data_IF_373322312249
#
_entry.id   IF_373322312249
#
_cell.length_a   1.000
_cell.length_b   1.000
_cell.length_c   1.000
_cell.angle_alpha   90.00
_cell.angle_beta   90.00
_cell.angle_gamma   90.00
#
_symmetry.space_group_name_H-M   'P 1'
#
loop_
_entity.id
_entity.type
_entity.pdbx_description
1 polymer ?
#
# COMPACT_ATOMS: atom_id res chain seq x y z
N UNK A 1 -11.24 -7.55 -12.73
CA UNK A 1 -12.04 -8.81 -11.71
C UNK A 1 -13.28 -9.07 -12.28
N UNK A 2 -13.25 -10.52 -11.69
CA UNK A 2 -14.66 -11.48 -12.70
C UNK A 2 -15.98 -10.51 -12.03
N UNK A 3 -16.85 -10.10 -13.00
CA UNK A 3 -18.06 -9.42 -13.17
C UNK A 3 -18.96 -10.26 -12.78
N UNK A 4 -18.87 -11.60 -12.93
CA UNK A 4 -19.83 -12.77 -12.47
C UNK A 4 -20.10 -12.53 -11.08
N UNK A 5 -19.02 -13.09 -10.51
CA UNK A 5 -18.83 -13.27 -8.92
C UNK A 5 -19.34 -11.75 -8.06
N UNK A 6 -19.13 -10.41 -8.85
CA UNK A 6 -19.60 -9.41 -8.32
C UNK A 6 -20.91 -8.91 -8.42
N UNK A 7 -21.88 -9.24 -9.28
CA UNK A 7 -23.01 -9.29 -10.13
C UNK A 7 -24.01 -10.13 -8.82
N UNK A 8 -23.58 -11.36 -8.24
CA UNK A 8 -24.24 -12.28 -7.47
C UNK A 8 -23.74 -11.99 -6.32
N UNK A 9 -22.45 -11.64 -5.38
CA UNK A 9 -22.41 -10.93 -3.80
C UNK A 9 -23.46 -9.70 -3.86
N UNK A 10 -23.35 -8.88 -5.09
CA UNK A 10 -24.59 -7.74 -4.52
C UNK A 10 -25.79 -8.15 -4.16
N UNK A 11 -25.82 -9.48 -4.51
CA UNK A 11 -27.60 -9.75 -4.16
C UNK A 11 -27.46 -10.06 -2.79
N UNK A 12 -26.75 -10.86 -2.39
CA UNK A 12 -26.32 -11.17 -1.54
C UNK A 12 -26.60 -9.86 -0.04
N UNK A 13 -25.37 -8.76 -0.45
CA UNK A 13 -25.97 -7.38 0.30
C UNK A 13 -26.87 -6.53 0.16
N UNK A 14 -27.97 -6.83 -1.19
CA UNK A 14 -29.05 -6.11 -1.06
C UNK A 14 -30.26 -7.11 -0.02
N UNK A 15 -30.12 -8.44 0.05
CA UNK A 15 -30.08 -9.13 1.09
C UNK A 15 -30.10 -8.97 2.30
N UNK A 16 -29.10 -8.32 2.48
CA UNK A 16 -28.30 -8.89 4.12
C UNK A 16 -28.16 -9.93 4.62
N UNK A 17 -28.18 -10.55 4.35
CA UNK A 17 -27.57 -12.20 4.53
C UNK A 17 -26.24 -12.43 4.00
N UNK A 18 -25.90 -13.04 5.04
CA UNK A 18 -24.45 -13.92 5.01
C UNK A 18 -24.21 -14.92 4.26
N UNK A 19 -23.59 -14.64 3.04
CA UNK A 19 -23.20 -16.20 2.00
C UNK A 19 -22.74 -16.92 3.00
N UNK A 20 -22.67 -18.18 2.70
CA UNK A 20 -21.36 -19.17 2.66
C UNK A 20 -20.38 -19.26 1.43
N UNK A 21 -19.35 -18.67 1.80
CA UNK A 21 -17.89 -18.11 0.94
C UNK A 21 -18.15 -19.54 0.33
N UNK A 22 -17.93 -20.75 0.95
CA UNK A 22 -17.03 -21.75 0.40
C UNK A 22 -18.16 -22.76 -0.84
N UNK A 23 -19.44 -22.61 -0.08
CA UNK A 23 -20.51 -22.79 -1.76
C UNK A 23 -20.58 -22.38 -2.60
N UNK A 24 -20.47 -20.67 -2.45
CA UNK A 24 -20.69 -20.08 -3.15
C UNK A 24 -19.25 -19.87 -4.36
N UNK A 25 -18.33 -20.14 -3.65
CA UNK A 25 -16.78 -20.45 -4.50
C UNK A 25 -16.77 -22.00 -5.27
N UNK A 26 -17.52 -23.35 -5.09
CA UNK A 26 -18.17 -24.08 -5.63
C UNK A 26 -18.84 -23.54 -6.92
N UNK A 27 -19.91 -22.82 -6.54
CA UNK A 27 -20.77 -22.49 -7.57
C UNK A 27 -20.47 -21.68 -8.92
N UNK A 28 -19.75 -20.83 -8.55
CA UNK A 28 -18.44 -19.71 -9.09
C UNK A 28 -17.64 -20.69 -9.91
N UNK A 29 -16.74 -21.31 -9.24
CA UNK A 29 -15.62 -21.98 -9.57
C UNK A 29 -14.77 -21.66 -8.87
N UNK A 30 -14.79 -20.42 -8.04
CA UNK A 30 -14.14 -19.60 -7.86
C UNK A 30 -12.90 -20.02 -6.28
N UNK A 31 -12.06 -19.44 -5.62
CA UNK A 31 -11.46 -19.80 -4.40
C UNK A 31 -12.30 -19.02 -3.42
N UNK A 32 -13.21 -19.45 -2.17
CA UNK A 32 -13.59 -18.87 -1.58
C UNK A 32 -12.64 -17.54 -0.91
N UNK A 33 -11.72 -17.47 -0.67
CA UNK A 33 -10.62 -16.16 0.25
C UNK A 33 -11.34 -14.85 -1.43
N UNK A 34 -11.31 -15.42 -2.32
CA UNK A 34 -11.72 -14.41 -3.76
C UNK A 34 -13.44 -13.72 -3.35
N UNK A 35 -14.31 -14.91 -3.21
CA UNK A 35 -15.40 -14.50 -3.17
C UNK A 35 -15.42 -13.45 -1.82
N UNK A 36 -15.08 -14.02 -0.37
CA UNK A 36 -14.70 -12.95 0.75
C UNK A 36 -14.48 -11.92 0.77
N UNK A 37 -13.26 -12.05 -0.34
CA UNK A 37 -12.79 -10.13 -0.33
C UNK A 37 -13.66 -9.72 -1.59
N UNK A 38 -14.62 -9.97 -2.50
CA UNK A 38 -15.03 -9.15 -3.22
C UNK A 38 -16.29 -8.75 -2.60
N UNK A 39 -16.83 -9.56 -1.50
CA UNK A 39 -18.30 -9.14 -0.46
C UNK A 39 -17.98 -7.95 0.25
N UNK A 40 -16.55 -7.94 0.84
CA UNK A 40 -16.44 -7.11 1.76
C UNK A 40 -15.88 -6.21 1.02
N UNK A 41 -15.67 -6.20 -0.12
CA UNK A 41 -14.75 -4.92 -1.20
C UNK A 41 -16.23 -3.76 -1.43
N UNK A 42 -15.94 -2.98 -0.25
CA UNK A 42 -16.98 -1.73 -1.17
C UNK A 42 -16.89 -1.36 -2.50
N UNK A 43 -17.53 -0.76 -3.44
CA UNK A 43 -17.74 -0.61 -4.54
C UNK A 43 -17.11 0.77 -4.88
N UNK A 44 -16.24 1.22 -3.53
CA UNK A 44 -15.70 2.55 -3.78
C UNK A 44 -14.09 2.10 -3.82
N UNK A 45 -13.95 1.94 -5.71
CA UNK A 45 -12.87 2.25 -6.26
C UNK A 45 -11.31 1.21 -5.07
N UNK A 46 -11.73 -0.23 -5.25
CA UNK A 46 -10.58 -1.07 -4.51
C UNK A 46 -9.28 -0.97 -5.00
N UNK A 47 -8.51 0.25 -5.41
CA UNK A 47 -7.00 0.04 -5.92
C UNK A 47 -6.39 -0.51 -5.33
N UNK A 48 -5.97 -1.79 -5.34
CA UNK A 48 -5.05 -2.71 -4.28
C UNK A 48 -3.58 -1.80 -4.47
N UNK A 49 -3.58 -0.51 -3.93
CA UNK A 49 -2.55 0.76 -3.76
C UNK A 49 -1.38 -0.32 -2.58
N UNK A 50 -0.62 -0.87 -2.96
CA UNK A 50 0.75 -1.37 -2.33
C UNK A 50 0.75 0.04 -1.53
N UNK A 51 0.74 -0.03 -0.19
CA UNK A 51 1.51 0.49 0.60
C UNK A 51 2.54 0.67 0.23
N UNK A 52 2.81 2.38 -0.16
CA UNK A 52 4.19 2.48 -0.60
C UNK A 52 4.93 2.54 0.95
N UNK A 53 6.10 1.85 1.12
CA UNK A 53 6.96 2.74 2.53
C UNK A 53 7.63 3.74 2.08
N UNK A 54 7.42 4.85 3.08
CA UNK A 54 8.49 5.87 3.28
C UNK A 54 9.72 5.24 3.25
N UNK A 55 10.79 6.09 2.10
CA UNK A 55 12.09 6.15 2.06
C UNK A 55 12.94 6.30 3.40
N UNK A 56 13.97 5.81 3.59
CA UNK A 56 15.09 6.52 4.70
C UNK A 56 15.63 7.73 4.06
N UNK A 57 15.03 8.29 2.45
CA UNK A 57 15.92 9.36 2.13
C UNK A 57 14.67 10.41 2.50
N UNK A 58 13.29 10.51 1.94
CA UNK A 58 12.13 10.98 2.30
C UNK A 58 11.87 12.13 3.04
N UNK A 59 12.82 12.44 4.15
CA UNK A 59 12.94 13.58 5.05
C UNK A 59 13.92 14.56 4.59
N UNK A 60 15.01 13.72 3.93
CA UNK A 60 15.75 14.39 3.52
C UNK A 60 16.24 15.36 2.27
N UNK A 61 14.61 15.10 1.52
CA UNK A 61 14.37 14.98 0.42
C UNK A 61 14.85 16.87 -0.25
N UNK A 62 14.35 17.45 0.35
CA UNK A 62 14.70 19.04 1.13
C UNK A 62 15.88 19.37 0.60
N UNK A 63 16.96 18.91 1.47
CA UNK A 63 18.30 19.18 1.92
C UNK A 63 18.93 18.71 0.43
N UNK A 64 18.74 17.22 -0.29
CA UNK A 64 19.34 17.21 -1.28
C UNK A 64 18.84 17.88 -2.41
N UNK A 65 17.97 18.27 -2.61
CA UNK A 65 17.72 19.61 -3.80
C UNK A 65 18.18 20.82 -3.67
N UNK A 66 18.68 21.41 -2.36
CA UNK A 66 19.54 22.61 -2.53
C UNK A 66 20.84 22.07 -2.49
N UNK A 67 20.99 20.92 -1.77
CA UNK A 67 23.10 20.68 -2.34
C UNK A 67 23.06 20.01 -3.83
N UNK A 68 21.65 19.86 -4.63
CA UNK A 68 21.98 19.20 -6.00
C UNK A 68 22.24 20.85 -6.52
N UNK A 69 21.12 21.69 -6.96
CA UNK A 69 21.24 23.32 -6.84
C UNK A 69 21.98 23.81 -6.78
N UNK A 70 23.09 23.38 -5.67
CA UNK A 70 24.64 24.24 -5.53
C UNK A 70 25.96 23.90 -6.00
N UNK A 71 25.21 22.79 -7.31
CA UNK A 71 26.22 21.88 -7.69
C UNK A 71 26.65 21.04 -6.86
N UNK A 72 26.57 20.33 -5.40
CA UNK A 72 27.66 19.35 -5.49
C UNK A 72 27.54 17.96 -5.94
N UNK A 73 28.59 17.66 -5.55
CA UNK A 73 28.71 15.88 -6.58
C UNK A 73 27.80 15.21 -5.33
N UNK A 74 27.10 13.97 -5.97
CA UNK A 74 26.70 13.23 -6.10
C UNK A 74 27.51 12.48 -4.51
N UNK A 75 28.68 12.12 -4.73
CA UNK A 75 29.44 11.55 -3.62
C UNK A 75 29.60 12.42 -1.90
N UNK A 76 29.32 14.19 -2.05
CA UNK A 76 29.52 14.56 -1.29
C UNK A 76 28.07 14.52 -0.21
N UNK A 77 26.79 14.93 -1.37
CA UNK A 77 25.93 14.89 -1.01
C UNK A 77 25.59 13.53 0.08
N UNK A 78 25.66 12.37 -0.94
CA UNK A 78 25.52 10.86 -0.29
C UNK A 78 26.59 11.06 1.79
N UNK A 79 27.80 11.32 1.77
CA UNK A 79 28.52 11.19 2.65
C UNK A 79 27.96 12.12 3.96
N UNK A 80 26.94 13.48 3.61
CA UNK A 80 26.74 14.43 4.18
C UNK A 80 25.32 13.56 4.67
N UNK A 81 24.37 12.96 3.84
CA UNK A 81 23.31 12.43 4.42
C UNK A 81 23.59 11.51 5.93
N UNK A 82 24.20 10.55 5.46
CA UNK A 82 25.11 9.63 5.92
C UNK A 82 25.47 9.82 7.54
N UNK A 83 25.93 11.18 7.34
CA UNK A 83 26.86 11.56 8.82
C UNK A 83 25.41 12.57 9.20
N UNK A 84 24.45 12.92 8.84
CA UNK A 84 23.38 13.44 9.90
C UNK A 84 22.59 12.56 10.00
N UNK A 85 22.64 11.42 9.53
CA UNK A 85 21.33 10.13 9.88
C UNK A 85 21.92 9.76 11.36
N UNK A 86 23.21 9.06 11.37
CA UNK A 86 24.10 9.19 12.57
C UNK A 86 24.35 9.56 13.52
N UNK A 87 24.43 11.24 13.46
CA UNK A 87 24.43 12.10 14.46
C UNK A 87 22.60 11.91 14.90
N UNK A 88 21.67 12.21 14.66
CA UNK A 88 20.50 12.13 14.90
C UNK A 88 19.94 11.09 15.49
N UNK A 89 20.66 9.60 15.13
CA UNK A 89 20.41 8.28 16.18
C UNK A 89 21.11 8.82 17.45
N UNK A 90 22.57 9.33 17.12
CA UNK A 90 22.86 9.49 18.70
C UNK A 90 22.16 10.48 19.19
N UNK A 91 21.90 11.36 18.92
CA UNK A 91 20.84 12.16 19.66
C UNK A 91 19.89 11.70 20.32
N UNK A 92 19.35 10.64 19.81
CA UNK A 92 17.94 10.17 19.71
C UNK A 92 18.12 9.13 21.54
N UNK A 93 19.68 8.60 21.37
CA UNK A 93 19.42 7.54 22.42
C UNK A 93 20.33 8.00 24.27
N UNK A 94 20.79 9.59 23.73
CA UNK A 94 21.14 11.03 25.05
C UNK A 94 19.92 11.05 25.20
#
# INVERSE_FOLDING_TARGET
MRQDIRQELRKYQMDKIKPNFTELGRQLGCDPRTARKYYYLKDDGYENKRKRRKSKLDPYRNIIDEKVKNSCSATSIFYFVVCKIKLEKIKSHL
#
